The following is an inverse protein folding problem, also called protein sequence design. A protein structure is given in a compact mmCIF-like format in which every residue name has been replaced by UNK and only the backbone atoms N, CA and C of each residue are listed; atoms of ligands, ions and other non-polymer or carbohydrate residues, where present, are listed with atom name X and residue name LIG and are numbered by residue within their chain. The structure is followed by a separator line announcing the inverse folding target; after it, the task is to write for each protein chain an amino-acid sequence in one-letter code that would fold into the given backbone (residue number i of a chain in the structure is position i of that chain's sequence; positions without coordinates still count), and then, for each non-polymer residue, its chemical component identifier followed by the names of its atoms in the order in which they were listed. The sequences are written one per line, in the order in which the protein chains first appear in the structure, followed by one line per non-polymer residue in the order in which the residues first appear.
data_IF_658195710766
#
_entry.id   IF_658195710766
#
_cell.length_a   1.000
_cell.length_b   1.000
_cell.length_c   1.000
_cell.angle_alpha   90.00
_cell.angle_beta   90.00
_cell.angle_gamma   90.00
#
_symmetry.space_group_name_H-M   'P 1'
#
loop_
_entity.id
_entity.type
_entity.pdbx_description
1 polymer ?
#
# COMPACT_ATOMS: atom_id res chain seq x y z
N UNK A 1 -12.21 2.61 -0.76
CA UNK A 1 -11.29 1.24 -0.14
C UNK A 1 -10.83 0.54 -1.68
N UNK A 2 -10.25 -0.47 -1.85
CA UNK A 2 -9.79 -1.32 -2.65
C UNK A 2 -10.87 -1.82 -3.41
N UNK A 3 -11.96 -2.13 -2.88
CA UNK A 3 -12.91 -2.62 -3.69
C UNK A 3 -13.72 -1.73 -4.87
N UNK A 4 -13.95 -0.62 -4.10
CA UNK A 4 -14.37 0.59 -4.43
C UNK A 4 -13.72 1.55 -5.54
N UNK A 5 -12.32 1.05 -5.54
CA UNK A 5 -11.25 1.61 -6.49
C UNK A 5 -11.44 0.75 -7.77
N UNK A 6 -11.31 -0.82 -7.60
CA UNK A 6 -11.41 -2.13 -8.57
C UNK A 6 -12.81 -1.62 -9.17
N UNK A 7 -13.64 -1.17 -8.56
CA UNK A 7 -15.13 -0.66 -9.23
C UNK A 7 -14.87 -0.19 -10.79
N UNK A 8 -15.31 -1.24 -11.60
CA UNK A 8 -15.46 -0.80 -13.07
C UNK A 8 -16.48 0.68 -13.39
N UNK A 9 -16.71 0.87 -12.50
CA UNK A 9 -18.19 1.73 -12.35
C UNK A 9 -17.56 3.41 -12.09
N UNK A 10 -16.39 3.11 -11.51
CA UNK A 10 -16.16 4.26 -10.36
C UNK A 10 -15.35 5.07 -11.82
N UNK A 11 -14.41 4.38 -12.72
CA UNK A 11 -13.37 5.19 -13.45
C UNK A 11 -12.04 5.44 -12.31
N UNK A 12 -10.71 5.48 -13.14
CA UNK A 12 -10.00 6.15 -12.06
C UNK A 12 -9.91 7.40 -11.70
N UNK A 13 -10.67 8.64 -12.51
CA UNK A 13 -10.82 9.69 -11.48
C UNK A 13 -11.37 9.26 -10.61
N UNK A 14 -12.30 8.64 -10.06
CA UNK A 14 -13.31 8.72 -8.83
C UNK A 14 -12.62 7.93 -8.22
N UNK A 15 -11.66 7.20 -8.38
CA UNK A 15 -10.63 6.26 -7.11
C UNK A 15 -9.73 7.35 -6.54
N UNK A 16 -9.82 7.04 -5.49
CA UNK A 16 -8.18 7.72 -4.57
C UNK A 16 -7.39 7.34 -5.27
N UNK A 17 -6.63 9.08 -4.06
CA UNK A 17 -5.35 9.26 -4.46
C UNK A 17 -4.05 7.95 -5.22
N UNK A 18 -4.27 6.98 -4.12
CA UNK A 18 -3.44 5.84 -3.83
C UNK A 18 -3.80 4.94 -4.70
N UNK A 19 -4.89 4.47 -5.38
CA UNK A 19 -5.09 3.61 -6.32
C UNK A 19 -5.06 4.11 -7.89
N UNK A 20 -5.54 5.40 -8.02
CA UNK A 20 -5.53 6.03 -9.26
C UNK A 20 -4.25 5.93 -10.59
N UNK A 21 -3.32 5.63 -9.74
CA UNK A 21 -2.04 5.60 -10.85
C UNK A 21 -1.76 3.83 -11.13
N UNK A 22 -2.12 3.19 -10.60
CA UNK A 22 -2.85 1.30 -10.76
C UNK A 22 -3.85 1.36 -11.69
N UNK A 23 -4.76 2.15 -12.03
CA UNK A 23 -5.58 2.25 -13.25
C UNK A 23 -5.20 2.93 -13.88
N UNK A 24 -4.58 3.74 -14.03
CA UNK A 24 -3.58 4.69 -14.91
C UNK A 24 -2.90 3.71 -15.74
N UNK A 25 -2.05 2.71 -15.10
CA UNK A 25 -1.11 1.99 -15.80
C UNK A 25 -1.61 0.44 -16.21
N UNK A 26 -2.93 0.01 -15.74
CA UNK A 26 -3.24 -1.41 -15.78
C UNK A 26 -3.06 -2.16 -17.37
N UNK A 27 -3.09 -1.13 -18.25
CA UNK A 27 -2.62 -2.09 -19.36
C UNK A 27 -1.11 -0.75 -19.95
N UNK A 28 -0.44 -0.47 -19.66
CA UNK A 28 1.04 0.26 -19.93
C UNK A 28 1.73 -0.55 -20.59
N UNK A 29 2.85 -0.72 -21.37
CA UNK A 29 3.42 -1.88 -22.00
C UNK A 29 5.14 -1.84 -21.37
N UNK A 30 5.28 -0.59 -20.54
CA UNK A 30 6.42 -0.63 -20.09
C UNK A 30 6.12 -1.21 -18.33
N UNK A 31 5.18 -0.97 -18.05
CA UNK A 31 4.96 -1.46 -16.70
C UNK A 31 5.03 -3.05 -16.29
N UNK A 32 5.95 -3.30 -15.85
CA UNK A 32 6.21 -4.74 -15.61
C UNK A 32 5.44 -5.37 -14.58
N UNK A 33 4.62 -6.64 -14.70
CA UNK A 33 3.69 -7.17 -13.35
C UNK A 33 4.16 -7.29 -11.94
N UNK A 34 5.53 -7.21 -11.84
CA UNK A 34 5.91 -7.04 -10.26
C UNK A 34 6.03 -5.65 -9.76
N UNK A 35 6.47 -4.15 -10.83
CA UNK A 35 5.73 -3.05 -10.68
C UNK A 35 4.59 -2.79 -9.80
N UNK A 36 3.73 -3.61 -10.80
CA UNK A 36 2.26 -3.49 -10.57
C UNK A 36 1.88 -3.96 -9.23
N UNK A 37 2.37 -5.22 -8.70
CA UNK A 37 1.94 -5.86 -7.45
C UNK A 37 2.34 -5.03 -6.45
N UNK A 38 3.64 -4.44 -6.61
CA UNK A 38 4.01 -3.61 -5.52
C UNK A 38 3.70 -2.42 -5.15
N UNK A 39 3.03 -1.78 -6.37
CA UNK A 39 2.57 -0.45 -6.19
C UNK A 39 0.88 -0.75 -5.49
N UNK A 40 0.45 -2.14 -5.99
CA UNK A 40 -1.00 -2.45 -5.30
C UNK A 40 -1.01 -2.31 -4.02
N UNK A 41 0.14 -3.47 -3.65
CA UNK A 41 0.65 -3.60 -2.33
C UNK A 41 0.59 -2.59 -1.22
N UNK A 42 1.72 -1.43 -2.02
CA UNK A 42 1.76 -0.18 -1.23
C UNK A 42 0.55 0.80 -1.05
N UNK A 43 -0.08 0.76 -2.10
CA UNK A 43 -1.79 1.80 -2.12
C UNK A 43 -2.82 0.87 -1.10
N UNK A 44 -2.68 -0.43 -0.67
CA UNK A 44 -3.13 -1.19 0.06
C UNK A 44 -3.11 -1.08 1.79
N UNK A 45 -1.44 -1.32 1.90
CA UNK A 45 -1.23 -0.89 3.09
C UNK A 45 -0.88 0.42 3.69
N UNK A 46 -0.51 1.04 2.56
CA UNK A 46 -0.07 2.48 3.02
C UNK A 46 -1.87 3.37 3.24
N UNK A 47 -2.78 3.03 2.82
CA UNK A 47 -4.20 3.92 3.14
C UNK A 47 -4.99 3.22 3.54
N UNK A 48 -5.57 1.93 2.87
CA UNK A 48 -6.51 1.10 2.74
C UNK A 48 -6.77 0.44 4.46
N UNK A 49 -5.62 -0.07 4.59
CA UNK A 49 -4.93 -0.56 6.11
C UNK A 49 -5.38 -0.16 7.46
N UNK A 50 -4.84 1.82 7.30
CA UNK A 50 -4.83 2.12 8.41
C UNK A 50 -6.37 2.70 8.66
N UNK A 51 -6.82 2.83 7.61
CA UNK A 51 -8.63 3.33 7.91
C UNK A 51 -9.40 2.01 7.97
N UNK A 52 -8.94 0.99 7.97
CA UNK A 52 -9.84 -0.40 8.06
C UNK A 52 -9.87 -0.29 9.31
N UNK A 53 -8.39 -0.38 10.13
CA UNK A 53 -8.25 -0.41 11.74
C UNK A 53 -8.86 0.69 12.34
N UNK A 54 -9.02 1.81 11.68
CA UNK A 54 -10.50 2.88 12.63
C UNK A 54 -11.87 2.63 12.58
N UNK A 55 -11.92 2.21 11.32
CA UNK A 55 -13.57 1.36 10.91
C UNK A 55 -13.57 0.20 12.03
N UNK A 56 -12.61 -0.56 12.04
CA UNK A 56 -12.63 -1.85 13.04
C UNK A 56 -12.88 -1.34 14.58
N UNK A 57 -12.10 -0.22 14.64
CA UNK A 57 -12.31 -0.18 16.13
C UNK A 57 -13.74 0.59 16.48
N UNK A 58 -13.89 1.11 15.42
CA UNK A 58 -15.21 1.97 15.07
C UNK A 58 -16.48 1.28 15.83
N UNK A 59 -16.55 0.11 14.88
CA UNK A 59 -17.77 -0.90 14.54
C UNK A 59 -17.55 -1.61 16.30
N UNK A 60 -16.38 -2.20 16.54
CA UNK A 60 -16.06 -3.14 17.60
C UNK A 60 -16.27 -2.18 19.28
N UNK A 61 -16.57 -0.74 19.13
CA UNK A 61 -16.25 -0.19 20.53
C UNK A 61 -15.23 -0.12 21.02
N UNK A 62 -13.71 -0.59 20.44
CA UNK A 62 -12.45 -0.19 21.27
C UNK A 62 -11.56 0.13 20.73
N UNK A 63 -10.40 0.16 21.45
CA UNK A 63 -9.25 1.16 20.89
C UNK A 63 -8.22 0.78 20.37
N UNK A 64 -7.67 0.92 19.24
CA UNK A 64 -6.22 0.18 18.50
C UNK A 64 -5.36 -0.47 19.05
N UNK A 65 -5.42 -0.24 20.46
CA UNK A 65 -4.39 -1.77 21.19
C UNK A 65 -5.08 -2.22 21.17
N UNK A 66 -6.71 -3.19 21.60
CA UNK A 66 -7.13 -4.13 21.13
C UNK A 66 -7.12 -4.99 20.09
N UNK A 67 -6.76 -4.24 19.12
CA UNK A 67 -6.63 -4.74 17.79
C UNK A 67 -5.04 -4.86 17.74
N UNK A 68 -3.91 -4.31 17.93
CA UNK A 68 -2.78 -5.02 18.39
C UNK A 68 -2.32 -6.13 17.83
N UNK A 69 -2.48 -7.16 18.48
CA UNK A 69 -2.20 -8.44 18.35
C UNK A 69 -2.61 -8.83 17.25
N UNK A 70 -3.68 -8.25 16.57
CA UNK A 70 -4.52 -9.20 15.37
C UNK A 70 -3.86 -8.71 13.69
N UNK A 71 -3.22 -6.67 14.27
CA UNK A 71 -2.18 -6.70 13.44
C UNK A 71 -1.33 -6.56 13.14
N UNK A 72 -0.46 -7.45 14.58
CA UNK A 72 0.95 -8.00 14.42
C UNK A 72 0.49 -9.27 13.53
N UNK A 73 -0.28 -10.48 13.79
CA UNK A 73 -0.50 -11.21 12.95
C UNK A 73 -0.87 -11.06 11.73
N UNK A 74 -1.45 -10.39 11.01
CA UNK A 74 -1.32 -9.71 9.86
C UNK A 74 -0.48 -9.34 9.09
N UNK A 75 0.66 -8.81 9.92
CA UNK A 75 2.30 -8.42 9.78
C UNK A 75 2.94 -9.69 9.28
N UNK A 76 2.51 -10.70 10.42
CA UNK A 76 3.54 -11.70 10.42
C UNK A 76 3.35 -12.27 8.82
N UNK A 77 1.88 -12.64 8.46
CA UNK A 77 1.70 -13.58 7.51
C UNK A 77 2.17 -12.57 6.19
N UNK A 78 1.73 -11.39 5.87
CA UNK A 78 2.26 -10.32 5.08
C UNK A 78 3.99 -10.91 4.24
N UNK A 79 4.44 -10.74 5.87
CA UNK A 79 5.74 -10.79 5.57
C UNK A 79 6.39 -12.38 5.02
N UNK A 80 5.96 -13.28 5.54
CA UNK A 80 5.78 -14.72 5.35
C UNK A 80 5.41 -15.07 3.85
N UNK A 81 4.65 -14.14 3.13
CA UNK A 81 4.41 -14.11 1.53
C UNK A 81 5.26 -13.28 1.12
N UNK A 82 6.03 -12.17 1.98
CA UNK A 82 6.98 -11.54 0.53
C UNK A 82 8.04 -12.07 0.89
N UNK A 83 8.62 -13.26 1.64
CA UNK A 83 10.33 -13.57 1.80
C UNK A 83 9.80 -15.14 0.50
N UNK A 84 8.32 -15.80 0.50
CA UNK A 84 8.53 -16.88 -0.15
C UNK A 84 8.07 -16.63 -1.51
N UNK A 85 7.75 -14.69 -2.05
CA UNK A 85 7.53 -14.48 -2.94
C UNK A 85 8.58 -13.94 -3.63
N UNK A 86 9.80 -13.39 -3.04
CA UNK A 86 11.15 -13.05 -3.24
C UNK A 86 12.24 -14.34 -3.52
N UNK A 87 11.81 -15.52 -2.58
CA UNK A 87 12.49 -16.77 -3.41
C UNK A 87 12.06 -17.38 -4.74
N UNK A 88 10.72 -17.11 -5.09
CA UNK A 88 10.12 -17.63 -6.32
C UNK A 88 10.48 -16.40 -7.38
N UNK A 89 10.66 -15.46 -6.88
CA UNK A 89 11.36 -14.25 -7.83
C UNK A 89 13.32 -14.30 -7.57
N UNK A 90 13.61 -15.09 -7.12
CA UNK A 90 15.11 -14.25 -7.36
C UNK A 90 15.54 -15.07 -9.17
N UNK A 91 15.70 -14.13 -9.31
CA UNK A 91 16.01 -14.66 -10.45
C UNK A 91 17.20 -15.13 -11.22
N UNK A 92 17.78 -16.69 -12.22
CA UNK A 92 18.89 -17.23 -12.59
C UNK A 92 20.17 -15.97 -12.69
N UNK A 93 21.08 -16.37 -12.68
CA UNK A 93 22.46 -15.34 -12.43
C UNK A 93 22.94 -14.49 -13.23
N UNK A 94 22.19 -14.08 -14.29
CA UNK A 94 21.99 -13.15 -15.62
C UNK A 94 21.45 -12.06 -15.39
N UNK A 95 21.04 -11.66 -13.98
CA UNK A 95 19.87 -10.55 -13.75
C UNK A 95 20.98 -9.55 -12.39
N UNK A 96 22.36 -10.24 -12.02
CA UNK A 96 22.88 -9.32 -10.71
C UNK A 96 23.67 -8.45 -11.38
N UNK A 97 23.23 -7.69 -12.45
CA UNK A 97 23.68 -6.40 -12.66
C UNK A 97 22.88 -5.15 -11.66
N UNK A 98 24.32 -4.81 -11.20
CA UNK A 98 24.16 -3.51 -9.44
C UNK A 98 23.06 -2.55 -10.30
N UNK A 99 22.16 -2.24 -11.19
CA UNK A 99 21.67 -1.30 -11.26
C UNK A 99 20.33 -1.96 -12.04
N UNK A 100 19.55 -2.71 -11.74
CA UNK A 100 18.14 -2.80 -12.32
C UNK A 100 17.40 -1.87 -11.48
N UNK A 101 16.46 -0.64 -11.87
CA UNK A 101 15.72 0.16 -11.07
C UNK A 101 14.57 -0.98 -10.22
N UNK A 102 14.52 -2.38 -10.28
CA UNK A 102 13.19 -3.01 -9.90
C UNK A 102 14.10 -3.85 -8.60
N UNK A 103 15.43 -4.07 -8.70
CA UNK A 103 15.99 -4.36 -7.69
C UNK A 103 16.37 -3.31 -6.53
N UNK A 104 16.54 -2.18 -6.88
CA UNK A 104 16.38 -0.69 -5.75
C UNK A 104 14.98 -0.98 -5.45
N UNK A 105 13.84 -1.11 -5.99
CA UNK A 105 12.17 -0.51 -5.70
C UNK A 105 12.11 -1.64 -4.93
N UNK A 106 12.09 -3.18 -5.28
CA UNK A 106 12.14 -4.67 -4.71
C UNK A 106 13.05 -3.90 -2.90
N UNK A 107 14.22 -3.67 -3.03
CA UNK A 107 14.71 -3.10 -1.93
C UNK A 107 14.19 -2.10 -1.04
N UNK A 108 13.80 -1.43 -1.74
CA UNK A 108 12.83 0.18 -1.07
C UNK A 108 11.42 -0.20 -0.20
N UNK A 109 10.95 -0.92 -0.45
CA UNK A 109 9.49 -1.80 0.05
C UNK A 109 9.73 -2.96 0.88
N UNK A 110 9.88 -2.35 2.07
CA UNK A 110 9.61 -3.48 2.85
C UNK A 110 8.09 -3.90 4.31
N UNK A 111 7.37 -5.01 3.71
CA UNK A 111 6.26 -5.07 4.40
C UNK A 111 5.91 -4.95 5.80
N UNK A 112 6.86 -5.47 6.60
CA UNK A 112 6.90 -4.48 8.04
C UNK A 112 7.00 -2.85 7.97
N UNK A 113 7.88 -2.61 7.51
CA UNK A 113 7.85 -1.25 7.74
C UNK A 113 6.51 -0.25 7.16
N UNK A 114 6.35 -0.96 5.81
CA UNK A 114 4.81 -0.76 5.75
C UNK A 114 3.77 -0.48 6.38
N UNK A 115 3.43 -1.67 7.76
CA UNK A 115 2.82 -2.25 8.61
C UNK A 115 2.70 -0.99 9.91
N UNK A 116 4.19 -1.03 10.10
CA UNK A 116 4.56 0.25 11.25
C UNK A 116 3.82 1.59 11.05
N UNK A 117 4.42 2.22 9.57
CA UNK A 117 3.82 2.97 8.64
C UNK A 117 1.72 2.90 8.95
N UNK A 118 1.32 1.82 8.45
CA UNK A 118 -0.08 1.94 8.44
C UNK A 118 -0.80 1.91 9.89
N UNK A 119 0.04 0.92 11.11
CA UNK A 119 -0.09 1.17 12.03
C UNK A 119 -0.11 2.46 12.95
N UNK A 120 1.00 3.08 12.38
CA UNK A 120 1.08 4.83 13.16
C UNK A 120 -0.15 5.57 12.84
N UNK A 121 -0.37 5.66 11.33
CA UNK A 121 -1.19 6.37 10.65
C UNK A 121 -2.65 6.02 11.10
N UNK A 122 -3.18 4.80 11.70
CA UNK A 122 -4.39 4.06 12.43
C UNK A 122 -4.11 4.96 13.65
N UNK A 123 -3.87 4.55 14.40
CA UNK A 123 -3.36 5.37 16.01
C UNK A 123 -3.63 6.91 15.60
N UNK A 124 -3.00 7.96 14.64
CA UNK A 124 -3.07 9.23 14.41
C UNK A 124 -4.91 9.62 14.84
N UNK A 125 -5.11 9.17 13.16
CA UNK A 125 -6.58 8.57 12.55
C UNK A 125 -7.60 8.21 13.32
N UNK A 126 -7.22 7.99 14.42
CA UNK A 126 -8.19 7.29 15.87
C UNK A 126 -7.88 8.58 16.76
N UNK A 127 -6.90 8.67 16.68
CA UNK A 127 -6.87 9.87 18.11
C UNK A 127 -7.21 11.05 17.60
N UNK A 128 -7.25 11.71 16.23
CA UNK A 128 -8.21 12.72 15.49
C UNK A 128 -9.78 12.37 15.17
N UNK A 129 -10.03 11.40 15.56
CA UNK A 129 -11.32 10.83 15.35
C UNK A 129 -12.67 12.21 16.20
N UNK A 130 -12.18 13.08 17.66
CA UNK A 130 -12.57 13.63 17.57
C UNK A 130 -13.28 15.16 17.18
N UNK A 131 -12.12 15.08 16.61
CA UNK A 131 -11.73 16.88 15.23
C UNK A 131 -11.59 15.70 13.54
N UNK A 132 -13.23 15.93 13.32
CA UNK A 132 -13.08 15.27 12.20
C UNK A 132 -12.64 15.78 10.87
N UNK A 133 -12.60 16.98 10.81
CA UNK A 133 -11.82 17.86 10.18
C UNK A 133 -10.61 17.47 9.47
N UNK A 134 -9.45 17.68 11.06
CA UNK A 134 -8.16 17.06 10.93
C UNK A 134 -8.47 15.70 11.00
N UNK A 135 -9.18 14.87 11.17
CA UNK A 135 -9.01 13.57 10.67
C UNK A 135 -8.77 13.13 9.50
N UNK A 136 -9.58 13.72 8.20
CA UNK A 136 -9.86 13.93 7.16
C UNK A 136 -8.66 14.69 6.19
N UNK A 137 -8.63 15.59 6.60
CA UNK A 137 -7.37 16.21 5.99
C UNK A 137 -5.56 15.06 6.51
N UNK A 138 -5.60 14.49 7.49
CA UNK A 138 -4.61 13.36 7.53
C UNK A 138 -4.75 12.12 7.14
N UNK A 139 -5.89 11.75 6.70
CA UNK A 139 -6.67 10.57 5.86
C UNK A 139 -6.17 11.13 4.20
N UNK A 140 -6.86 12.01 3.84
CA UNK A 140 -6.30 12.76 2.44
C UNK A 140 -4.50 13.06 2.12
N UNK A 141 -4.17 13.60 3.09
CA UNK A 141 -2.63 13.77 2.92
C UNK A 141 -2.04 12.21 2.78
N UNK A 142 -2.22 11.27 3.63
CA UNK A 142 -2.36 10.06 3.33
C UNK A 142 -2.20 9.43 2.06
N UNK A 143 -3.49 9.44 1.46
CA UNK A 143 -3.58 8.74 0.30
C UNK A 143 -3.17 9.47 -0.92
N UNK A 144 -3.02 11.36 -0.37
CA UNK A 144 -1.77 11.37 -1.69
C UNK A 144 -0.50 11.45 -1.66
N UNK A 145 -0.04 11.51 -0.36
CA UNK A 145 1.49 10.49 -0.54
C UNK A 145 1.79 9.16 -0.64
N UNK A 146 0.55 8.23 -0.32
CA UNK A 146 1.00 6.87 -1.24
C UNK A 146 0.73 7.10 -2.45
N UNK A 147 -0.33 8.03 -2.88
CA UNK A 147 -0.70 7.76 -4.65
C UNK A 147 0.70 8.61 -4.95
N UNK A 148 1.52 9.41 -4.37
CA UNK A 148 2.86 9.84 -5.15
C UNK A 148 3.93 8.68 -5.54
N UNK A 149 4.01 7.87 -4.39
CA UNK A 149 4.93 6.86 -4.47
C UNK A 149 4.59 5.69 -5.65
N UNK A 150 3.44 5.50 -5.43
CA UNK A 150 2.70 4.52 -6.40
C UNK A 150 2.84 5.27 -7.61
N UNK A 151 2.97 6.22 -7.91
CA UNK A 151 3.22 7.42 -9.18
C UNK A 151 4.70 6.61 -9.52
N UNK A 152 5.51 6.99 -8.82
CA UNK A 152 6.96 6.66 -9.12
C UNK A 152 7.10 5.37 -9.44
N UNK A 153 6.63 4.27 -8.32
CA UNK A 153 6.72 2.90 -8.68
C UNK A 153 6.50 2.21 -10.10
N UNK A 154 5.18 2.82 -10.85
CA UNK A 154 5.06 2.90 -12.21
C UNK A 154 5.49 3.63 -13.04
N UNK A 155 6.59 3.98 -12.76
CA UNK A 155 7.26 4.74 -13.84
C UNK A 155 7.84 3.45 -15.16
N UNK A 156 7.86 3.64 -16.30
CA UNK A 156 7.76 3.09 -17.06
C UNK A 156 9.24 2.32 -17.13
N UNK A 157 9.73 1.64 -17.79
CA UNK A 157 11.28 0.74 -17.63
C UNK A 157 11.04 0.78 -19.50
N UNK A 158 12.62 1.09 -20.05
CA UNK A 158 12.18 0.53 -21.72
C UNK A 158 12.92 -1.47 -21.15
N UNK A 159 12.38 -1.65 -22.89
CA UNK A 159 12.44 -2.75 -22.96
C UNK A 159 13.80 -3.74 -22.94
#
# INVERSE_FOLDING_TARGET
RYLAAVDPASGPRRAPDCWRPLLQARRHPGVRPLQFALAGLHAHTGHDLALAVVDTCAALGCEPAGLEGGFERVGDLLAALEERAREDLVPGPDLLRIADPLTHLLGAWHPRQALDAAWTAARTLWALRRVPELAGECARGLDAAVGLTARMMLTPLPR
#
